data_IF_085620290836
#
_entry.id   IF_085620290836
#
_cell.length_a   1.000
_cell.length_b   1.000
_cell.length_c   1.000
_cell.angle_alpha   90.00
_cell.angle_beta   90.00
_cell.angle_gamma   90.00
#
_symmetry.space_group_name_H-M   'P 1'
#
loop_
_entity.id
_entity.type
_entity.pdbx_description
1 polymer ?
#
# COMPACT_ATOMS: atom_id res chain seq x y z
N UNK A 1 -23.38 40.75 -5.56
CA UNK A 1 -23.47 39.13 -4.55
C UNK A 1 -22.70 39.70 -3.04
N UNK A 2 -23.30 38.86 -2.39
CA UNK A 2 -23.20 39.26 -0.80
C UNK A 2 -21.59 38.82 -0.14
N UNK A 3 -21.01 39.36 0.77
CA UNK A 3 -19.89 38.96 1.21
C UNK A 3 -19.78 37.43 2.05
N UNK A 4 -21.16 36.95 1.96
CA UNK A 4 -21.47 35.92 2.72
C UNK A 4 -21.46 35.01 1.44
N UNK A 5 -21.89 35.22 0.04
CA UNK A 5 -21.63 34.06 -1.19
C UNK A 5 -20.28 33.87 -1.41
N UNK A 6 -19.34 34.94 -1.59
CA UNK A 6 -17.62 34.64 -1.96
C UNK A 6 -17.19 33.99 -0.71
N UNK A 7 -17.28 34.54 0.84
CA UNK A 7 -17.18 33.69 1.73
C UNK A 7 -17.35 32.29 1.99
N UNK A 8 -18.39 31.76 1.60
CA UNK A 8 -19.12 30.50 1.69
C UNK A 8 -18.06 29.68 0.10
N UNK A 9 -18.19 30.23 -0.92
CA UNK A 9 -17.85 29.91 -1.97
C UNK A 9 -15.80 29.54 -2.05
N UNK A 10 -15.38 30.43 -1.52
CA UNK A 10 -13.88 30.46 -0.80
C UNK A 10 -13.73 29.29 0.37
N UNK A 11 -14.68 29.19 1.59
CA UNK A 11 -14.71 28.29 2.05
C UNK A 11 -15.00 26.49 2.15
N UNK A 12 -16.04 26.70 1.02
CA UNK A 12 -15.83 25.32 0.04
C UNK A 12 -14.77 24.77 -0.76
N UNK A 13 -14.32 25.93 -1.30
CA UNK A 13 -13.32 25.69 -2.22
C UNK A 13 -11.91 24.80 -1.50
N UNK A 14 -11.75 25.79 -0.82
CA UNK A 14 -10.64 25.02 -0.01
C UNK A 14 -10.53 24.02 0.84
N UNK A 15 -11.85 23.48 1.59
CA UNK A 15 -12.21 22.36 2.10
C UNK A 15 -12.34 21.72 1.01
N UNK A 16 -12.60 21.50 -0.13
CA UNK A 16 -12.95 20.73 -1.11
C UNK A 16 -11.36 20.30 -1.60
N UNK A 17 -10.21 21.29 -1.44
CA UNK A 17 -9.01 21.07 -1.66
C UNK A 17 -8.42 20.14 -0.73
N UNK A 18 -8.50 20.34 0.42
CA UNK A 18 -8.08 20.21 1.99
C UNK A 18 -8.80 18.69 1.91
N UNK A 19 -9.76 18.45 1.87
CA UNK A 19 -10.00 16.94 1.95
C UNK A 19 -9.87 15.84 0.43
N UNK A 20 -9.74 16.71 -0.17
CA UNK A 20 -8.51 15.88 -1.95
C UNK A 20 -7.15 15.45 -1.62
N UNK A 21 -6.26 16.56 -0.98
CA UNK A 21 -5.02 16.56 -0.65
C UNK A 21 -4.96 15.27 0.99
N UNK A 22 -6.08 15.31 1.66
CA UNK A 22 -5.78 14.64 2.87
C UNK A 22 -5.36 13.04 2.43
N UNK A 23 -6.34 12.39 1.56
CA UNK A 23 -6.17 11.10 1.61
C UNK A 23 -4.80 10.66 1.21
N UNK A 24 -4.31 11.57 0.08
CA UNK A 24 -2.74 11.36 -0.53
C UNK A 24 -1.56 11.82 1.09
N UNK A 25 -1.65 12.83 1.70
CA UNK A 25 -1.05 13.00 3.28
C UNK A 25 -1.26 11.98 4.36
N UNK A 26 -2.39 11.29 4.13
CA UNK A 26 -2.62 10.79 5.20
C UNK A 26 -2.47 8.95 4.67
N UNK A 27 -2.36 8.52 3.70
CA UNK A 27 -2.27 7.26 3.17
C UNK A 27 -0.65 6.72 2.55
N UNK A 28 -0.76 8.40 2.01
CA UNK A 28 1.08 7.56 1.28
C UNK A 28 1.92 6.77 1.93
N UNK A 29 2.21 7.44 3.19
CA UNK A 29 3.21 6.73 4.28
C UNK A 29 2.95 5.57 4.71
N UNK A 30 1.25 5.47 4.71
CA UNK A 30 0.89 3.87 5.23
C UNK A 30 0.90 2.81 3.72
N UNK A 31 0.55 3.39 2.77
CA UNK A 31 1.17 2.66 1.48
C UNK A 31 2.75 2.30 0.86
N UNK A 32 3.29 3.20 1.61
CA UNK A 32 4.60 3.06 0.88
C UNK A 32 5.35 1.58 1.73
N UNK A 33 4.74 1.20 3.06
CA UNK A 33 5.22 -0.26 3.44
C UNK A 33 4.50 -1.37 2.63
N UNK A 34 3.19 -1.25 2.08
CA UNK A 34 2.79 -2.21 1.41
C UNK A 34 2.92 -2.22 0.08
N UNK A 35 3.63 -0.85 -1.19
CA UNK A 35 4.26 -0.85 -1.98
C UNK A 35 5.37 -1.56 -2.15
N UNK A 36 6.51 -1.14 -0.82
CA UNK A 36 7.84 -2.24 -0.95
C UNK A 36 7.59 -3.49 -0.40
N UNK A 37 6.56 -3.53 0.24
CA UNK A 37 7.03 -5.35 0.43
C UNK A 37 6.02 -6.01 -0.60
N UNK A 38 5.37 -5.26 -1.36
CA UNK A 38 4.41 -6.02 -2.55
C UNK A 38 5.48 -6.16 -3.93
N UNK A 39 6.31 -4.91 -3.59
CA UNK A 39 7.30 -4.73 -4.98
C UNK A 39 8.54 -5.87 -4.91
N UNK A 40 8.68 -6.04 -3.66
CA UNK A 40 10.26 -6.28 -3.10
C UNK A 40 9.94 -8.17 -3.59
N UNK A 41 8.65 -8.79 -2.78
CA UNK A 41 8.18 -9.89 -2.86
C UNK A 41 7.73 -10.82 -3.87
N UNK A 42 6.89 -9.64 -4.91
CA UNK A 42 6.55 -10.41 -6.02
C UNK A 42 8.18 -10.47 -6.87
N UNK A 43 9.01 -9.66 -6.89
CA UNK A 43 9.93 -9.90 -8.13
C UNK A 43 11.17 -10.92 -7.01
N UNK A 44 11.19 -10.90 -6.13
CA UNK A 44 12.08 -12.19 -4.97
C UNK A 44 11.41 -13.33 -5.51
N UNK A 45 10.01 -13.88 -5.10
CA UNK A 45 9.00 -14.96 -5.48
C UNK A 45 9.68 -15.20 -7.19
N UNK A 46 8.69 -14.28 -8.30
CA UNK A 46 9.52 -14.37 -9.89
C UNK A 46 10.43 -14.78 -9.87
N UNK A 47 11.50 -13.80 -9.68
CA UNK A 47 13.07 -14.22 -9.79
C UNK A 47 13.60 -15.55 -9.39
N UNK A 48 13.26 -16.25 -8.11
CA UNK A 48 13.49 -17.29 -7.35
C UNK A 48 12.63 -18.14 -7.93
N UNK A 49 11.04 -18.40 -9.32
CA UNK A 49 10.30 -19.12 -9.26
C UNK A 49 9.19 -19.67 -7.83
N UNK A 50 9.23 -18.87 -6.71
CA UNK A 50 8.53 -19.54 -5.76
C UNK A 50 6.91 -19.11 -5.65
N UNK A 51 6.19 -19.96 -5.02
CA UNK A 51 4.41 -20.45 -4.97
C UNK A 51 4.59 -19.61 -3.15
N UNK A 52 3.87 -18.46 -3.83
CA UNK A 52 2.82 -18.31 -2.25
C UNK A 52 1.40 -18.71 -1.82
N UNK A 53 0.75 -18.25 -0.78
CA UNK A 53 -0.64 -18.80 -0.98
C UNK A 53 -1.58 -18.11 -1.26
N UNK A 54 -2.37 -18.53 -1.72
CA UNK A 54 -3.27 -17.64 -2.79
C UNK A 54 -4.14 -16.26 -1.70
N UNK A 55 -4.11 -16.81 -0.53
CA UNK A 55 -4.78 -15.70 -0.07
C UNK A 55 -3.84 -14.44 0.40
N UNK A 56 -2.85 -14.63 0.30
CA UNK A 56 -1.27 -13.64 0.25
C UNK A 56 -1.81 -12.52 -0.95
N UNK A 57 -1.36 -13.18 -2.40
CA UNK A 57 -1.67 -12.43 -3.30
C UNK A 57 -2.94 -11.88 -3.58
N UNK A 58 -4.31 -12.80 -3.10
CA UNK A 58 -5.94 -11.96 -3.13
C UNK A 58 -5.51 -10.77 -2.18
N UNK A 59 -5.08 -10.88 -1.12
CA UNK A 59 -4.83 -10.12 -0.30
C UNK A 59 -4.04 -8.56 -1.22
N UNK A 60 -3.20 -8.92 -1.67
CA UNK A 60 -2.24 -7.61 -2.21
C UNK A 60 -3.08 -7.26 -3.59
N UNK A 61 -3.67 -7.86 -4.30
CA UNK A 61 -4.44 -7.74 -5.25
C UNK A 61 -5.77 -6.71 -4.57
N UNK A 62 -6.57 -6.95 -3.51
CA UNK A 62 -7.22 -6.42 -2.82
C UNK A 62 -6.83 -5.05 -2.29
N UNK A 63 -5.27 -4.81 -2.16
CA UNK A 63 -5.24 -3.54 -1.23
C UNK A 63 -4.06 -2.89 -2.62
N UNK A 64 -3.78 -3.09 -3.67
CA UNK A 64 -3.27 -2.30 -4.97
C UNK A 64 -4.76 -1.47 -5.58
N UNK A 65 -6.22 -2.16 -4.88
CA UNK A 65 -7.71 -1.61 -5.52
C UNK A 65 -7.51 -0.51 -5.08
N UNK A 66 -7.41 -0.44 -3.57
CA UNK A 66 -8.15 0.74 -2.82
C UNK A 66 -7.85 1.92 -3.15
N UNK A 67 -6.00 1.93 -3.25
CA UNK A 67 -5.53 3.56 -3.67
C UNK A 67 -6.29 3.87 -5.03
N UNK A 68 -6.45 2.92 -5.91
CA UNK A 68 -6.97 3.24 -7.10
C UNK A 68 -8.83 4.04 -7.35
N UNK A 69 -9.55 3.30 -6.06
CA UNK A 69 -11.15 3.85 -6.15
C UNK A 69 -10.68 4.96 -5.35
N UNK A 70 -9.70 5.02 -4.09
CA UNK A 70 -10.31 6.71 -3.89
C UNK A 70 -9.50 7.57 -4.97
N UNK A 71 -8.49 7.53 -5.67
CA UNK A 71 -7.83 8.40 -6.87
C UNK A 71 -9.54 8.81 -7.65
N UNK A 72 -9.86 7.66 -8.12
CA UNK A 72 -11.12 7.89 -9.11
C UNK A 72 -11.98 8.88 -8.15
N UNK A 73 -12.59 8.51 -7.21
CA UNK A 73 -13.39 9.35 -5.93
C UNK A 73 -12.83 10.81 -6.44
N UNK A 74 -11.53 10.93 -5.72
CA UNK A 74 -10.86 11.96 -5.88
C UNK A 74 -10.99 12.92 -7.13
N UNK A 75 -10.68 12.19 -8.13
CA UNK A 75 -10.60 13.05 -9.59
C UNK A 75 -12.29 13.24 -10.07
N UNK A 76 -13.40 12.85 -9.53
CA UNK A 76 -14.40 12.64 -9.70
C UNK A 76 -15.77 14.32 -9.29
N UNK A 77 -14.61 14.13 -7.61
CA UNK A 77 -15.40 15.33 -6.84
C UNK A 77 -14.21 16.31 -7.16
N UNK A 78 -12.97 16.76 -8.04
CA UNK A 78 -12.37 17.51 -8.80
C UNK A 78 -13.19 18.43 -9.97
N UNK A 79 -13.62 17.53 -10.95
CA UNK A 79 -14.28 17.73 -11.92
C UNK A 79 -15.58 18.33 -12.14
N UNK A 80 -16.40 17.31 -11.16
CA UNK A 80 -17.42 18.33 -10.69
C UNK A 80 -17.51 19.75 -9.83
N UNK A 81 -16.25 19.83 -9.05
CA UNK A 81 -16.00 21.00 -8.42
C UNK A 81 -15.54 22.00 -9.37
N UNK A 82 -15.18 21.62 -10.44
CA UNK A 82 -14.38 22.39 -11.99
C UNK A 82 -15.72 23.16 -12.31
N UNK A 83 -17.05 22.06 -12.98
CA UNK A 83 -18.10 22.40 -13.58
C UNK A 83 -18.33 23.34 -12.78
N UNK A 84 -19.04 23.40 -11.40
CA UNK A 84 -19.50 24.32 -10.44
C UNK A 84 -18.85 25.46 -10.88
N UNK A 85 -17.49 25.03 -10.70
CA UNK A 85 -17.60 27.06 -11.03
C UNK A 85 -16.47 27.57 -11.95
N UNK A 86 -16.61 26.86 -13.30
CA UNK A 86 -17.28 27.62 -14.70
C UNK A 86 -18.22 27.95 -14.50
N UNK A 87 -19.34 26.84 -14.33
CA UNK A 87 -20.81 27.71 -14.55
C UNK A 87 -20.73 29.09 -13.81
N UNK A 88 -20.38 29.07 -12.41
CA UNK A 88 -20.78 30.34 -11.85
C UNK A 88 -19.76 31.57 -12.59
N UNK A 89 -18.61 30.88 -12.97
CA UNK A 89 -18.07 32.06 -13.98
C UNK A 89 -18.70 33.00 -14.99
N UNK A 90 -19.84 31.76 -15.77
CA UNK A 90 -20.38 32.19 -16.46
C UNK A 90 -21.07 32.69 -16.29
N UNK A 91 -22.17 32.50 -15.19
CA UNK A 91 -23.09 33.03 -14.37
C UNK A 91 -22.93 34.53 -13.72
N UNK A 92 -21.67 34.88 -13.09
CA UNK A 92 -21.45 35.98 -12.11
C UNK A 92 -20.71 36.93 -12.82
N UNK A 93 -20.37 37.07 -14.28
CA UNK A 93 -19.80 38.05 -15.01
C UNK A 93 -18.30 38.17 -14.50
N UNK A 94 -17.05 36.58 -15.21
CA UNK A 94 -16.06 36.56 -14.90
C UNK A 94 -14.75 38.14 -13.41
N UNK A 95 -15.61 37.55 -12.42
CA UNK A 95 -14.79 37.75 -11.11
C UNK A 95 -13.21 36.99 -11.26
N UNK A 96 -12.14 37.97 -10.97
CA UNK A 96 -10.67 37.91 -11.20
C UNK A 96 -10.39 36.31 -10.01
N UNK A 97 -11.22 36.53 -9.13
CA UNK A 97 -11.34 35.80 -7.98
C UNK A 97 -12.18 34.37 -8.60
N UNK A 98 -13.41 34.15 -8.85
CA UNK A 98 -13.35 32.86 -10.03
C UNK A 98 -12.70 32.46 -10.81
N UNK A 99 -11.58 33.45 -11.57
CA UNK A 99 -11.03 32.99 -12.77
C UNK A 99 -9.58 32.10 -11.44
N UNK A 100 -9.27 32.43 -10.76
CA UNK A 100 -8.11 32.11 -9.80
C UNK A 100 -8.50 30.79 -9.17
N UNK A 101 -9.25 30.62 -8.73
CA UNK A 101 -10.30 29.68 -8.33
C UNK A 101 -10.15 28.45 -9.11
N UNK A 102 -10.69 28.74 -10.34
CA UNK A 102 -10.53 27.49 -12.01
C UNK A 102 -9.35 27.04 -11.75
N UNK A 103 -8.53 28.41 -12.30
CA UNK A 103 -6.95 28.08 -12.58
C UNK A 103 -6.06 26.91 -11.60
N UNK A 104 -6.36 27.39 -10.24
CA UNK A 104 -6.06 26.38 -8.93
C UNK A 104 -6.33 25.19 -9.04
N UNK A 105 -7.84 24.97 -9.46
CA UNK A 105 -8.53 23.17 -9.68
C UNK A 105 -7.77 22.81 -10.71
N UNK A 106 -7.80 23.44 -12.27
CA UNK A 106 -6.70 22.85 -13.41
C UNK A 106 -5.22 22.29 -12.79
N UNK A 107 -5.05 23.48 -12.19
CA UNK A 107 -3.66 23.26 -11.69
C UNK A 107 -3.46 21.48 -11.03
N UNK A 108 -4.35 21.43 -10.14
CA UNK A 108 -4.04 20.23 -9.09
C UNK A 108 -5.22 18.68 -10.26
N UNK A 109 -5.32 19.21 -11.19
CA UNK A 109 -6.16 18.05 -11.90
C UNK A 109 -5.10 16.71 -12.21
N UNK A 110 -3.81 17.04 -12.75
CA UNK A 110 -2.70 16.50 -13.13
C UNK A 110 -2.17 15.44 -12.31
N UNK A 111 -2.42 15.47 -10.79
CA UNK A 111 -2.04 15.11 -9.96
C UNK A 111 -2.50 13.61 -9.37
N UNK A 112 -4.01 14.11 -9.31
CA UNK A 112 -4.57 12.48 -9.54
C UNK A 112 -4.58 11.71 -10.49
N UNK A 113 -4.89 12.10 -11.54
CA UNK A 113 -4.27 11.43 -12.97
C UNK A 113 -3.21 10.49 -12.90
N UNK A 114 -1.89 11.33 -12.47
CA UNK A 114 -0.51 10.58 -12.94
C UNK A 114 -1.05 9.86 -11.82
N UNK A 115 -1.66 10.32 -10.44
CA UNK A 115 -1.48 8.61 -9.04
C UNK A 115 -2.09 7.51 -9.81
N UNK A 116 -3.51 7.89 -10.40
CA UNK A 116 -4.27 6.77 -10.97
C UNK A 116 -3.64 6.24 -11.94
N UNK A 117 -2.57 6.72 -12.62
CA UNK A 117 -1.39 5.82 -13.48
C UNK A 117 -0.47 5.11 -12.43
N UNK A 118 -0.22 5.56 -11.51
CA UNK A 118 0.72 4.54 -10.78
C UNK A 118 0.29 3.69 -10.03
N UNK A 119 -1.46 3.85 -9.54
CA UNK A 119 -1.65 2.61 -9.11
C UNK A 119 -2.17 1.76 -10.31
N UNK A 120 -2.53 2.07 -11.03
CA UNK A 120 -3.10 1.32 -12.05
C UNK A 120 -1.76 0.45 -12.59
N UNK A 121 -0.79 1.10 -12.85
CA UNK A 121 0.57 0.03 -12.79
C UNK A 121 1.06 -0.60 -11.81
N UNK A 122 0.70 -0.29 -10.69
CA UNK A 122 1.11 -1.57 -9.57
C UNK A 122 -0.04 -2.66 -9.39
N UNK A 123 -1.59 -1.97 -9.84
CA UNK A 123 -2.46 -2.81 -9.79
C UNK A 123 -2.47 -4.20 -10.97
N UNK A 124 -1.72 -3.95 -12.04
CA UNK A 124 -1.26 -4.71 -13.20
C UNK A 124 -0.12 -5.89 -12.97
N UNK A 125 0.51 -4.82 -12.21
CA UNK A 125 1.83 -6.15 -11.68
C UNK A 125 1.26 -7.13 -10.65
N UNK A 126 0.82 -6.41 -9.80
CA UNK A 126 0.14 -7.87 -8.67
C UNK A 126 -0.99 -8.52 -9.62
N UNK A 127 -1.72 -8.43 -10.66
CA UNK A 127 -2.48 -9.42 -11.46
C UNK A 127 -1.68 -10.21 -12.66
N UNK A 128 -0.11 -9.81 -13.17
CA UNK A 128 0.51 -10.56 -13.67
C UNK A 128 1.03 -11.52 -12.34
N UNK A 129 1.48 -11.48 -10.90
CA UNK A 129 2.08 -12.06 -10.35
C UNK A 129 1.25 -13.01 -9.72
N UNK A 130 -0.06 -13.04 -9.96
CA UNK A 130 -1.19 -13.54 -9.45
C UNK A 130 -1.46 -14.76 -10.11
N UNK A 131 -1.29 -14.59 -11.62
CA UNK A 131 -1.19 -15.34 -12.76
C UNK A 131 0.33 -16.41 -12.79
N UNK A 132 0.93 -16.20 -12.25
CA UNK A 132 2.36 -16.41 -12.14
C UNK A 132 2.73 -17.65 -11.19
N UNK A 133 1.75 -16.26 -10.15
CA UNK A 133 1.64 -17.95 -8.87
C UNK A 133 0.89 -19.15 -9.00
N UNK A 134 -0.14 -18.72 -9.50
CA UNK A 134 -1.10 -20.30 -9.97
C UNK A 134 -0.40 -20.93 -10.76
N UNK A 135 0.50 -21.04 -11.25
CA UNK A 135 1.47 -21.71 -12.49
C UNK A 135 1.87 -22.25 -11.77
N UNK A 136 2.53 -22.10 -10.64
CA UNK A 136 3.44 -22.64 -10.40
C UNK A 136 2.93 -24.31 -9.40
N UNK A 137 3.67 -25.30 -9.15
CA UNK A 137 3.55 -26.53 -8.58
C UNK A 137 3.27 -26.16 -6.72
N UNK A 138 2.37 -26.60 -6.13
CA UNK A 138 2.33 -26.85 -4.89
C UNK A 138 3.78 -27.16 -4.02
N UNK A 139 4.31 -27.51 -4.54
CA UNK A 139 5.75 -28.33 -4.11
C UNK A 139 7.01 -26.96 -3.94
N UNK A 140 6.69 -25.85 -5.00
CA UNK A 140 7.51 -24.71 -4.90
C UNK A 140 7.06 -23.35 -3.92
N UNK A 141 6.02 -23.96 -2.66
CA UNK A 141 5.17 -23.12 -2.08
C UNK A 141 6.92 -22.73 -1.29
N UNK A 142 6.72 -21.32 -0.76
CA UNK A 142 7.67 -20.91 0.14
C UNK A 142 7.77 -21.04 1.76
N UNK A 143 6.71 -21.87 1.72
CA UNK A 143 6.46 -22.23 3.67
C UNK A 143 7.59 -23.92 2.94
N UNK A 144 7.65 -24.32 2.14
CA UNK A 144 7.92 -25.76 1.96
C UNK A 144 9.15 -25.54 2.39
N UNK A 145 9.95 -24.66 1.62
CA UNK A 145 11.54 -23.94 1.95
C UNK A 145 12.07 -23.99 3.68
N UNK A 146 10.61 -24.16 4.33
CA UNK A 146 11.48 -24.03 5.96
C UNK A 146 12.00 -25.27 6.26
N UNK A 147 12.62 -25.45 6.88
CA UNK A 147 13.70 -26.73 7.60
C UNK A 147 12.73 -26.31 8.92
N UNK A 148 11.66 -27.60 9.29
CA UNK A 148 11.54 -28.33 10.82
C UNK A 148 12.58 -27.94 11.57
N UNK A 149 14.11 -28.60 11.18
CA UNK A 149 14.71 -29.13 12.01
C UNK A 149 16.02 -28.55 12.66
N UNK A 150 15.75 -27.30 11.76
CA UNK A 150 16.79 -26.24 11.60
C UNK A 150 16.84 -25.39 13.52
N UNK A 151 18.25 -25.13 14.07
CA UNK A 151 18.99 -24.27 14.98
C UNK A 151 18.51 -22.84 14.31
N UNK A 152 18.63 -22.77 13.56
CA UNK A 152 18.37 -20.77 13.74
C UNK A 152 17.78 -20.16 14.48
N UNK A 153 17.70 -18.91 15.30
CA UNK A 153 17.28 -18.42 15.91
C UNK A 153 15.79 -17.81 15.49
N UNK A 154 14.99 -18.17 16.48
CA UNK A 154 13.55 -17.76 16.03
C UNK A 154 12.75 -16.31 16.41
N UNK A 155 12.36 -15.67 15.54
CA UNK A 155 11.62 -14.09 15.54
C UNK A 155 10.25 -14.77 15.93
N UNK A 156 9.60 -13.59 16.96
CA UNK A 156 8.78 -14.03 17.04
C UNK A 156 7.63 -12.65 16.82
N UNK A 157 7.46 -12.46 15.42
CA UNK A 157 6.53 -11.27 14.79
C UNK A 157 5.45 -11.01 16.00
N UNK A 158 4.65 -11.68 16.00
CA UNK A 158 2.91 -11.93 17.15
C UNK A 158 3.43 -11.56 18.89
N UNK A 159 4.94 -11.31 18.93
CA UNK A 159 4.95 -10.80 19.84
C UNK A 159 5.93 -9.55 20.26
N UNK A 160 7.00 -9.51 18.92
CA UNK A 160 7.43 -8.60 18.94
C UNK A 160 7.27 -7.87 17.98
N UNK A 161 7.73 -6.47 18.03
CA UNK A 161 7.85 -5.30 16.45
C UNK A 161 9.13 -5.18 16.14
N UNK A 162 9.42 -6.06 14.91
CA UNK A 162 10.88 -6.07 14.51
C UNK A 162 10.71 -4.87 13.09
N UNK A 163 11.98 -4.46 13.20
CA UNK A 163 12.39 -3.52 12.42
C UNK A 163 13.65 -4.11 10.94
N UNK A 164 13.08 -3.69 9.85
CA UNK A 164 13.77 -4.46 8.93
C UNK A 164 14.46 -3.23 7.93
N UNK A 165 15.31 -3.65 7.12
CA UNK A 165 15.87 -2.33 6.27
C UNK A 165 16.33 -2.69 4.95
N UNK A 166 15.82 -1.98 3.75
CA UNK A 166 16.29 -2.62 2.54
C UNK A 166 17.76 -2.40 2.42
N UNK A 167 18.76 -3.27 1.96
CA UNK A 167 19.66 -2.81 1.41
C UNK A 167 19.88 -2.51 0.27
N UNK A 168 20.65 -1.06 -0.29
CA UNK A 168 20.55 -0.66 -1.63
C UNK A 168 20.79 1.16 -1.13
N UNK A 169 20.55 2.10 -2.52
CA UNK A 169 20.77 3.40 -2.99
C UNK A 169 19.80 3.87 -1.72
N UNK A 170 19.16 3.72 -1.66
CA UNK A 170 17.67 4.14 -0.81
C UNK A 170 17.24 3.23 0.27
N UNK A 171 17.58 3.57 1.69
CA UNK A 171 17.44 2.51 2.71
C UNK A 171 16.30 2.86 3.17
N UNK A 172 15.31 1.60 2.92
CA UNK A 172 13.85 1.81 3.08
C UNK A 172 13.42 1.17 4.64
N UNK A 173 13.24 1.45 5.46
CA UNK A 173 13.13 0.92 6.61
C UNK A 173 11.72 0.83 6.35
N UNK A 174 11.18 0.34 7.55
CA UNK A 174 9.77 -0.95 7.77
C UNK A 174 9.69 -1.82 8.99
N UNK A 175 8.61 -1.59 9.61
CA UNK A 175 8.73 -2.66 10.90
C UNK A 175 7.21 -3.54 10.34
N UNK A 176 7.21 -4.83 11.08
CA UNK A 176 6.28 -5.40 11.18
C UNK A 176 5.06 -4.60 11.73
N UNK A 177 3.63 -5.23 11.87
CA UNK A 177 2.67 -5.02 12.62
C UNK A 177 2.44 -4.20 13.84
N UNK A 178 1.26 -3.62 14.42
CA UNK A 178 1.41 -3.11 16.03
C UNK A 178 0.88 -4.41 16.98
N UNK A 179 1.70 -5.02 17.96
CA UNK A 179 1.20 -6.16 17.99
C UNK A 179 0.27 -6.24 19.37
N UNK A 180 -0.01 -4.84 19.44
CA UNK A 180 -1.41 -4.54 20.66
C UNK A 180 -2.39 -5.04 19.58
N UNK A 181 -2.50 -4.14 18.06
CA UNK A 181 -3.40 -4.42 16.96
C UNK A 181 -3.87 -5.77 16.53
N UNK A 182 -2.60 -6.41 16.31
CA UNK A 182 -2.49 -7.76 15.64
C UNK A 182 -3.17 -8.63 16.62
N UNK A 183 -3.00 -8.62 17.74
CA UNK A 183 -4.16 -9.41 18.53
C UNK A 183 -5.32 -9.59 18.25
N UNK A 184 -6.06 -8.32 17.89
CA UNK A 184 -7.84 -7.76 18.39
C UNK A 184 -8.22 -8.57 16.45
N UNK A 185 -7.07 -8.60 15.56
CA UNK A 185 -7.45 -9.44 14.61
C UNK A 185 -8.24 -11.00 14.65
N UNK A 186 -8.84 -11.59 13.59
CA UNK A 186 -9.17 -12.56 13.40
C UNK A 186 -8.16 -13.29 13.32
N UNK A 187 -8.29 -14.63 13.74
CA UNK A 187 -7.05 -16.24 13.53
C UNK A 187 -6.50 -15.79 11.98
N UNK A 188 -7.26 -15.76 10.93
CA UNK A 188 -7.15 -15.72 9.84
C UNK A 188 -6.71 -14.39 8.95
N UNK A 189 -6.67 -13.31 9.65
CA UNK A 189 -6.07 -12.04 9.95
C UNK A 189 -4.75 -12.09 9.91
N UNK A 190 -4.50 -12.72 11.33
CA UNK A 190 -3.23 -13.04 12.10
C UNK A 190 -2.29 -13.87 11.13
N UNK A 191 -3.15 -14.99 10.78
CA UNK A 191 -2.23 -15.97 9.59
C UNK A 191 -1.49 -15.04 8.90
N UNK A 192 -2.26 -14.24 8.00
CA UNK A 192 -1.84 -13.68 6.84
C UNK A 192 -0.79 -12.32 7.30
N UNK A 193 -0.82 -11.96 8.46
CA UNK A 193 -0.02 -10.95 8.75
C UNK A 193 1.41 -11.91 8.91
N UNK A 194 1.21 -12.70 9.70
CA UNK A 194 2.54 -13.79 9.95
C UNK A 194 3.05 -14.12 8.80
N UNK A 195 2.04 -14.46 8.13
CA UNK A 195 2.43 -14.84 6.75
C UNK A 195 3.41 -13.92 5.51
N UNK A 196 2.89 -12.43 5.64
CA UNK A 196 3.13 -11.56 5.18
C UNK A 196 4.62 -11.13 5.65
N UNK A 197 4.63 -11.27 6.68
CA UNK A 197 6.33 -11.40 7.83
C UNK A 197 6.95 -12.42 7.26
N UNK A 198 6.73 -13.36 7.10
CA UNK A 198 7.71 -14.74 6.90
C UNK A 198 7.78 -14.56 4.94
N UNK A 199 7.03 -13.77 3.97
CA UNK A 199 7.43 -13.84 2.95
C UNK A 199 8.00 -12.50 2.48
N UNK A 200 9.20 -12.24 2.93
CA UNK A 200 9.68 -11.30 2.69
C UNK A 200 10.94 -11.72 1.32
N UNK A 201 11.62 -10.41 0.64
CA UNK A 201 12.74 -10.41 -0.17
C UNK A 201 14.07 -10.56 0.24
N UNK A 202 14.42 -11.77 1.37
CA UNK A 202 15.92 -12.05 2.17
C UNK A 202 17.07 -11.89 0.61
N UNK A 203 16.91 -11.56 -0.46
CA UNK A 203 18.40 -11.17 -1.31
C UNK A 203 18.34 -9.84 -0.69
N UNK A 204 17.75 -8.71 -0.36
CA UNK A 204 17.92 -7.28 -0.07
C UNK A 204 16.98 -6.91 1.10
N UNK A 205 16.86 -7.93 2.02
CA UNK A 205 16.18 -7.00 3.18
C UNK A 205 17.20 -7.76 4.59
N UNK A 206 17.19 -7.11 5.78
CA UNK A 206 18.00 -7.39 6.60
C UNK A 206 17.44 -7.01 7.76
N UNK A 207 18.05 -6.53 8.76
CA UNK A 207 17.50 -6.50 10.02
C UNK A 207 18.11 -5.01 10.19
N UNK A 208 17.27 -3.99 11.43
CA UNK A 208 17.82 -2.88 11.32
C UNK A 208 18.63 -2.62 12.25
N UNK A 209 18.61 -3.45 13.33
CA UNK A 209 19.83 -3.26 14.11
C UNK A 209 21.32 -4.07 14.19
N UNK A 210 21.21 -4.76 13.26
CA UNK A 210 22.30 -6.18 13.72
C UNK A 210 23.53 -6.51 12.18
N UNK A 211 22.87 -5.64 11.01
CA UNK A 211 23.52 -6.15 9.56
C UNK A 211 23.31 -7.89 9.43
N UNK A 212 22.89 -8.56 10.44
CA UNK A 212 22.26 -9.93 10.15
C UNK A 212 20.86 -10.17 8.86
N UNK A 213 21.32 -11.17 8.10
CA UNK A 213 20.78 -11.32 6.96
C UNK A 213 19.26 -12.22 7.59
N UNK A 214 18.15 -12.17 6.96
CA UNK A 214 17.29 -12.91 7.55
C UNK A 214 17.23 -14.08 6.82
N UNK A 215 16.39 -14.89 7.39
CA UNK A 215 16.31 -16.33 6.84
C UNK A 215 14.99 -16.56 7.39
N UNK A 216 14.27 -17.34 6.30
CA UNK A 216 13.17 -18.31 6.50
C UNK A 216 12.87 -18.75 7.67
N UNK A 217 13.80 -19.84 8.18
CA UNK A 217 13.47 -20.59 8.97
C UNK A 217 13.84 -19.82 10.64
N UNK A 218 13.95 -18.75 10.70
CA UNK A 218 13.95 -17.91 11.97
C UNK A 218 11.97 -17.61 11.95
N UNK A 219 11.24 -17.97 11.06
CA UNK A 219 9.99 -17.84 10.95
C UNK A 219 9.44 -19.09 11.08
N UNK A 220 9.69 -20.47 11.96
CA UNK A 220 9.37 -21.82 11.77
C UNK A 220 8.15 -21.86 13.18
N UNK A 221 8.84 -21.23 13.77
CA UNK A 221 7.91 -21.59 15.35
C UNK A 221 6.39 -20.59 15.17
N UNK A 222 6.56 -19.63 14.49
CA UNK A 222 5.86 -19.08 13.91
C UNK A 222 4.74 -19.49 13.27
N UNK A 223 5.05 -19.64 11.81
CA UNK A 223 4.63 -20.73 10.92
C UNK A 223 4.00 -21.73 11.63
N UNK A 224 4.29 -22.57 12.73
CA UNK A 224 3.75 -23.78 13.14
C UNK A 224 2.81 -23.59 14.11
N UNK A 225 3.04 -22.02 14.93
CA UNK A 225 1.66 -21.56 15.68
C UNK A 225 0.27 -20.71 14.97
N UNK A 226 0.82 -20.74 13.70
CA UNK A 226 -0.16 -20.04 13.02
C UNK A 226 -1.00 -20.99 12.03
N UNK A 227 -0.43 -22.48 11.86
CA UNK A 227 -0.89 -23.23 10.72
C UNK A 227 -0.43 -22.91 9.60
N UNK A 228 0.59 -22.51 9.13
CA UNK A 228 1.51 -22.03 7.81
C UNK A 228 2.10 -23.10 7.31
N UNK A 229 2.51 -24.19 8.11
CA UNK A 229 3.18 -25.19 7.79
C UNK A 229 2.65 -26.09 8.96
N UNK A 230 2.69 -27.05 9.09
CA UNK A 230 2.21 -28.68 9.13
C UNK A 230 3.19 -29.11 10.80
#
# INVERSE_FOLDING_TARGET
MSNFLIFSIIFFSFWIAFINLTPFIILFPKIRWYIYAFGSVNKYCMKRKLRVQNSLVNHYCLMSKIPLIYALLAIALMLESLVLMVFLQVYEKESFFTMFVTLGIIFYVPLPLWYIVVCLLWYIKQKKWRKFNNMLPDSSLIEKSIDINTDVEQLYPSKNKCYFKRQGFNALYFSTFNTQKFKSYSFEKQKLFIYMTMVLNYDDTAFDNKFEPLNINMFKNEAKAYKIIE
#
